data_IF_379937150919
#
_entry.id   IF_379937150919
#
_cell.length_a   1.000
_cell.length_b   1.000
_cell.length_c   1.000
_cell.angle_alpha   90.00
_cell.angle_beta   90.00
_cell.angle_gamma   90.00
#
_symmetry.space_group_name_H-M   'P 1'
#
loop_
_entity.id
_entity.type
_entity.pdbx_description
1 polymer ?
#
# COMPACT_ATOMS: atom_id res chain seq x y z
N UNK A 1 9.98 -1.48 75.57
CA UNK A 1 8.85 -1.91 74.62
C UNK A 1 8.25 -0.56 74.32
N UNK A 2 7.99 -0.06 73.29
CA UNK A 2 7.42 1.46 72.68
C UNK A 2 6.51 0.94 71.56
N UNK A 3 5.03 0.95 71.34
CA UNK A 3 4.53 0.62 70.04
C UNK A 3 4.13 2.43 69.84
N UNK A 4 4.41 2.80 69.75
CA UNK A 4 3.65 4.30 69.33
C UNK A 4 2.80 3.96 68.40
N UNK A 5 1.26 3.90 68.60
CA UNK A 5 0.38 3.91 67.94
C UNK A 5 -0.06 5.01 67.33
N UNK A 6 -0.20 5.26 65.68
CA UNK A 6 -0.34 6.33 65.21
C UNK A 6 -1.48 6.82 64.34
N UNK A 7 -2.21 7.55 65.56
CA UNK A 7 -3.73 8.16 65.53
C UNK A 7 -3.67 9.03 64.85
N UNK A 8 -3.40 9.29 63.68
CA UNK A 8 -3.74 9.97 62.21
C UNK A 8 -5.58 10.49 62.66
N UNK A 9 -5.47 11.62 62.37
CA UNK A 9 -6.82 12.10 62.95
C UNK A 9 -7.62 12.15 61.62
N UNK A 10 -8.97 11.83 61.54
CA UNK A 10 -10.17 11.83 60.97
C UNK A 10 -9.59 12.62 59.89
N UNK A 11 -9.40 13.75 59.91
CA UNK A 11 -9.00 14.92 58.49
C UNK A 11 -8.11 14.67 57.95
N UNK A 12 -6.92 14.36 59.18
CA UNK A 12 -5.64 13.86 58.17
C UNK A 12 -5.59 12.60 57.21
N UNK A 13 -5.84 11.40 57.64
CA UNK A 13 -6.22 10.42 56.82
C UNK A 13 -7.37 10.46 55.29
N UNK A 14 -8.48 12.04 55.61
CA UNK A 14 -9.01 12.30 54.39
C UNK A 14 -8.13 13.37 53.68
N UNK A 15 -7.29 13.92 53.88
CA UNK A 15 -6.21 14.31 53.38
C UNK A 15 -5.47 14.02 52.09
N UNK A 16 -5.04 12.45 53.41
CA UNK A 16 -3.39 11.48 53.02
C UNK A 16 -4.32 10.85 51.48
N UNK A 17 -5.99 10.50 51.60
CA UNK A 17 -6.60 9.71 50.26
C UNK A 17 -6.77 10.62 49.39
N UNK A 18 -7.30 11.92 49.44
CA UNK A 18 -7.35 13.02 48.25
C UNK A 18 -5.59 13.06 47.75
N UNK A 19 -4.74 13.16 48.56
CA UNK A 19 -3.23 13.05 47.78
C UNK A 19 -2.84 12.04 46.94
N UNK A 20 -3.23 10.71 47.83
CA UNK A 20 -3.41 9.06 46.96
C UNK A 20 -4.00 9.21 45.83
N UNK A 21 -5.13 9.84 45.73
CA UNK A 21 -6.13 9.47 44.46
C UNK A 21 -5.56 10.67 43.25
N UNK A 22 -4.95 11.73 43.77
CA UNK A 22 -4.28 12.93 42.95
C UNK A 22 -2.48 12.00 42.28
N UNK A 23 -2.39 11.87 43.39
CA UNK A 23 -1.19 10.86 42.83
C UNK A 23 -1.55 9.89 41.39
N UNK A 24 -2.65 9.22 42.10
CA UNK A 24 -2.80 7.78 41.02
C UNK A 24 -3.57 8.30 39.79
N UNK A 25 -4.11 9.70 39.98
CA UNK A 25 -4.66 10.63 38.68
C UNK A 25 -3.23 10.79 37.74
N UNK A 26 -2.59 11.72 38.03
CA UNK A 26 -1.43 11.57 37.41
C UNK A 26 -0.47 10.88 37.28
N UNK A 27 -0.04 9.88 37.56
CA UNK A 27 0.37 8.46 37.53
C UNK A 27 0.07 7.90 36.31
N UNK A 28 -1.51 7.63 36.11
CA UNK A 28 -2.44 6.95 34.97
C UNK A 28 -2.33 7.69 33.87
N UNK A 29 -1.87 9.38 34.13
CA UNK A 29 -2.24 10.23 32.88
C UNK A 29 -0.69 10.39 32.49
N UNK A 30 0.44 10.11 33.13
CA UNK A 30 1.49 9.61 32.61
C UNK A 30 1.88 8.43 31.65
N UNK A 31 1.29 7.14 32.69
CA UNK A 31 0.85 6.33 31.99
C UNK A 31 0.43 6.32 30.96
N UNK A 32 -0.38 7.12 30.00
CA UNK A 32 -1.66 7.08 28.77
C UNK A 32 -0.65 8.17 28.19
N UNK A 33 0.40 9.18 27.95
CA UNK A 33 1.02 9.38 27.58
C UNK A 33 2.47 8.95 27.09
N UNK A 34 2.32 8.24 28.41
CA UNK A 34 4.21 7.36 27.68
C UNK A 34 3.93 6.40 26.72
N UNK A 35 2.56 5.58 26.60
CA UNK A 35 1.73 5.06 25.37
C UNK A 35 1.81 5.62 23.88
N UNK A 36 1.35 6.73 23.66
CA UNK A 36 1.38 7.69 22.81
C UNK A 36 2.39 7.93 22.07
N UNK A 37 3.74 7.74 22.76
CA UNK A 37 5.14 8.15 22.71
C UNK A 37 6.12 7.06 22.16
N UNK A 38 5.65 5.74 22.43
CA UNK A 38 6.39 4.93 21.51
C UNK A 38 6.42 5.13 20.06
N UNK A 39 7.43 5.88 19.36
CA UNK A 39 7.90 6.12 18.00
C UNK A 39 8.03 4.15 17.63
N UNK A 40 6.84 3.77 17.11
CA UNK A 40 6.69 2.23 16.40
C UNK A 40 7.49 2.81 15.24
N UNK A 41 8.35 1.68 15.19
CA UNK A 41 9.69 1.32 14.13
C UNK A 41 8.52 1.26 13.04
N UNK A 42 8.69 2.22 12.47
CA UNK A 42 8.40 2.21 10.33
C UNK A 42 7.76 1.06 10.17
N UNK A 43 8.82 0.20 9.98
CA UNK A 43 9.19 -1.25 9.32
C UNK A 43 7.93 -1.91 10.05
N UNK A 44 7.40 -1.81 11.11
CA UNK A 44 6.91 -2.18 12.10
C UNK A 44 5.08 -2.28 11.60
N UNK A 45 4.97 -0.98 11.80
CA UNK A 45 3.91 -0.25 11.48
C UNK A 45 3.56 -0.68 10.21
N UNK A 46 3.91 -0.95 8.74
CA UNK A 46 3.97 -1.07 7.46
C UNK A 46 3.66 -2.75 7.51
N UNK A 47 4.44 -3.88 8.28
CA UNK A 47 4.50 -4.61 8.44
C UNK A 47 2.95 -5.21 9.26
N UNK A 48 2.49 -3.99 9.65
CA UNK A 48 0.95 -4.70 10.57
C UNK A 48 -0.29 -4.25 9.13
N UNK A 49 0.11 -3.04 8.39
CA UNK A 49 -1.11 -2.20 7.65
C UNK A 49 -0.77 -4.02 6.61
N UNK A 50 0.23 -4.46 6.16
CA UNK A 50 0.12 -5.08 5.37
C UNK A 50 -0.51 -6.28 5.41
N UNK A 51 -0.37 -6.92 6.58
CA UNK A 51 -1.19 -8.18 7.24
C UNK A 51 -2.91 -7.80 6.80
N UNK A 52 -3.21 -6.65 7.99
CA UNK A 52 -4.18 -6.14 7.44
C UNK A 52 -5.06 -5.99 5.90
N UNK A 53 -4.19 -5.54 4.92
CA UNK A 53 -4.32 -5.21 4.02
C UNK A 53 -4.69 -6.81 2.95
N UNK A 54 -4.22 -7.82 3.42
CA UNK A 54 -3.89 -9.32 3.16
C UNK A 54 -5.55 -9.74 3.36
N UNK A 55 -5.38 -9.10 4.84
CA UNK A 55 -7.05 -10.16 5.52
C UNK A 55 -7.78 -10.24 4.93
N UNK A 56 -7.82 -8.19 4.62
CA UNK A 56 -9.05 -7.72 3.83
C UNK A 56 -9.23 -8.16 2.35
N UNK A 57 -8.04 -8.96 1.91
CA UNK A 57 -8.08 -8.59 0.27
C UNK A 57 -7.22 -7.74 -0.78
N UNK A 58 -7.34 -6.29 -0.45
CA UNK A 58 -6.68 -5.63 -0.61
C UNK A 58 -5.24 -5.76 -1.20
N UNK A 59 -5.29 -6.33 -2.41
CA UNK A 59 -3.66 -7.07 -2.95
C UNK A 59 -3.39 -5.38 -3.74
N UNK A 60 -4.33 -4.38 -3.93
CA UNK A 60 -3.40 -3.52 -4.83
C UNK A 60 -2.72 -2.50 -3.21
N UNK A 61 -3.04 -2.38 -2.22
CA UNK A 61 -2.77 -1.46 -0.98
C UNK A 61 -1.44 -2.38 -0.55
N UNK A 62 -1.85 -3.92 -0.41
CA UNK A 62 -0.37 -4.88 0.16
C UNK A 62 0.66 -4.52 -0.86
N UNK A 63 0.41 -4.71 -2.10
CA UNK A 63 1.34 -4.10 -3.11
C UNK A 63 2.36 -3.15 -3.12
N UNK A 64 1.19 -2.24 -2.95
CA UNK A 64 2.36 -0.72 -2.44
C UNK A 64 2.75 -0.22 -0.74
N UNK A 65 2.19 -1.14 0.10
CA UNK A 65 3.09 -1.09 1.65
C UNK A 65 4.40 -2.51 1.28
N UNK A 66 4.28 -3.40 0.28
CA UNK A 66 5.13 -4.46 0.34
C UNK A 66 6.44 -2.98 -0.42
N UNK A 67 6.28 -2.53 -1.27
CA UNK A 67 7.27 -1.45 -2.12
C UNK A 67 7.62 -0.43 -1.10
N UNK A 68 6.72 0.30 -0.03
CA UNK A 68 7.30 1.13 0.89
C UNK A 68 8.25 0.26 2.09
N UNK A 69 8.09 -1.26 2.10
CA UNK A 69 8.95 -1.80 3.18
C UNK A 69 10.54 -1.72 2.51
N UNK A 70 10.54 -2.36 0.99
CA UNK A 70 11.92 -1.97 0.05
C UNK A 70 12.21 -1.37 0.13
N UNK A 71 11.66 0.20 -0.36
CA UNK A 71 12.34 1.51 -0.40
C UNK A 71 12.75 1.70 1.28
N UNK A 72 12.14 1.57 2.29
CA UNK A 72 12.55 2.04 3.37
C UNK A 72 13.96 0.57 3.79
N UNK A 73 13.96 -0.32 3.46
CA UNK A 73 15.07 -1.15 3.66
C UNK A 73 16.15 -0.97 3.00
N UNK A 74 15.95 -0.52 1.74
CA UNK A 74 17.12 0.17 1.02
C UNK A 74 17.80 1.86 1.36
N UNK A 75 16.54 1.95 1.65
CA UNK A 75 17.06 3.46 2.32
C UNK A 75 17.52 3.67 3.62
N UNK A 76 17.94 2.58 4.14
CA UNK A 76 18.10 2.55 6.10
C UNK A 76 19.36 1.62 5.32
N UNK A 77 19.66 0.83 4.28
CA UNK A 77 20.89 -0.12 3.78
C UNK A 77 22.00 1.32 3.02
N UNK A 78 21.39 2.31 2.94
CA UNK A 78 22.44 3.75 2.49
C UNK A 78 22.64 3.03 0.69
N UNK A 79 22.03 2.55 0.36
CA UNK A 79 22.01 2.15 -1.25
C UNK A 79 21.29 3.67 -1.74
N UNK A 80 21.67 4.22 -2.76
CA UNK A 80 21.35 5.40 -3.29
C UNK A 80 19.92 4.55 -4.25
N UNK A 81 19.30 4.06 -4.48
CA UNK A 81 18.16 4.44 -5.68
C UNK A 81 17.95 4.70 -6.68
N UNK A 82 19.23 5.06 -7.67
CA UNK A 82 18.38 5.49 -8.87
C UNK A 82 17.85 4.86 -9.68
N UNK A 83 16.76 5.03 -9.09
CA UNK A 83 15.67 4.79 -10.18
C UNK A 83 14.54 5.69 -10.19
N UNK A 84 14.26 6.27 -11.73
CA UNK A 84 13.35 6.91 -12.10
C UNK A 84 11.63 7.00 -11.37
N UNK A 85 11.79 8.19 -10.37
CA UNK A 85 11.30 7.91 -8.54
C UNK A 85 9.85 8.92 -8.93
N UNK A 86 9.05 8.73 -9.80
CA UNK A 86 7.80 9.52 -9.70
C UNK A 86 6.83 8.34 -8.02
N UNK A 87 6.89 7.51 -8.50
CA UNK A 87 6.15 6.29 -7.35
C UNK A 87 7.08 5.80 -6.28
N UNK A 88 8.55 6.06 -6.36
CA UNK A 88 8.97 6.30 -5.22
C UNK A 88 9.19 7.53 -4.46
N UNK A 89 9.16 8.46 -5.01
CA UNK A 89 9.24 9.61 -4.12
C UNK A 89 8.28 10.26 -3.60
N UNK A 90 6.50 9.33 -4.30
CA UNK A 90 5.36 9.22 -3.61
C UNK A 90 5.60 8.16 -2.64
N UNK A 91 6.06 6.99 -2.57
CA UNK A 91 6.58 6.33 -1.42
C UNK A 91 7.37 7.10 -0.30
N UNK A 92 8.01 7.85 -0.83
CA UNK A 92 8.65 8.78 0.19
C UNK A 92 8.09 9.50 1.49
N UNK A 93 7.21 9.98 0.39
CA UNK A 93 6.21 11.09 0.97
C UNK A 93 5.10 10.80 1.04
N UNK A 94 4.73 9.59 1.38
CA UNK A 94 3.80 8.63 2.39
C UNK A 94 4.18 7.92 3.30
N UNK A 95 5.83 7.68 3.28
CA UNK A 95 6.45 7.17 4.89
C UNK A 95 6.52 8.85 5.79
N UNK A 96 6.99 9.77 4.72
CA UNK A 96 7.01 10.52 5.73
C UNK A 96 5.66 11.25 6.05
N UNK A 97 4.54 11.27 5.87
CA UNK A 97 2.91 11.38 6.32
C UNK A 97 2.75 10.65 7.06
N UNK A 98 3.45 9.46 7.12
CA UNK A 98 3.27 8.55 8.19
C UNK A 98 3.70 8.77 9.44
N UNK A 99 4.74 9.56 9.67
CA UNK A 99 5.15 10.64 11.05
C UNK A 99 4.22 11.57 11.02
N UNK A 100 3.68 11.96 10.47
CA UNK A 100 2.59 13.37 10.56
C UNK A 100 1.08 12.95 11.17
N UNK A 101 1.00 11.82 11.98
CA UNK A 101 -0.41 11.79 12.22
C UNK A 101 -0.38 11.92 14.05
N UNK A 102 0.47 11.79 14.04
CA UNK A 102 0.76 13.35 15.67
C UNK A 102 1.42 14.85 15.71
N UNK A 103 0.33 15.35 14.88
CA UNK A 103 0.11 16.64 15.72
C UNK A 103 1.59 17.45 15.68
N UNK A 104 1.94 17.90 15.00
CA UNK A 104 3.03 19.01 14.36
C UNK A 104 2.89 19.84 12.79
N UNK A 105 2.06 21.24 13.47
CA UNK A 105 1.99 22.25 12.27
C UNK A 105 2.98 22.57 11.73
N UNK A 106 3.49 22.33 10.81
CA UNK A 106 4.55 23.12 9.86
C UNK A 106 4.06 23.97 8.64
N UNK A 107 3.15 25.02 8.87
CA UNK A 107 2.71 25.62 7.54
C UNK A 107 3.72 27.05 7.82
N UNK A 108 5.04 26.39 7.15
CA UNK A 108 5.92 27.58 6.86
C UNK A 108 7.35 27.03 6.23
N UNK A 109 6.64 27.13 4.78
CA UNK A 109 7.80 27.58 3.60
C UNK A 109 7.36 27.13 2.57
N UNK A 110 6.80 28.26 1.72
CA UNK A 110 7.02 28.54 0.28
C UNK A 110 7.01 27.94 -0.78
N UNK A 111 6.12 27.60 -0.98
CA UNK A 111 5.83 27.88 -2.50
C UNK A 111 6.48 27.94 -4.00
N UNK A 112 6.16 27.29 -4.99
CA UNK A 112 6.35 27.54 -6.24
C UNK A 112 5.04 26.78 -7.01
N UNK A 113 3.95 27.23 -7.17
CA UNK A 113 3.65 27.07 -8.54
C UNK A 113 2.40 26.41 -9.01
N UNK A 114 1.25 26.14 -8.51
CA UNK A 114 0.20 25.91 -9.37
C UNK A 114 -0.57 26.99 -10.51
N UNK A 115 -1.02 26.22 -11.92
CA UNK A 115 -2.26 26.59 -12.51
C UNK A 115 -2.85 25.69 -12.40
N UNK A 116 -4.19 25.00 -12.27
CA UNK A 116 -5.67 25.38 -12.54
C UNK A 116 -5.91 25.85 -14.08
N UNK A 117 -6.60 24.41 -14.88
CA UNK A 117 -7.65 24.21 -15.70
C UNK A 117 -8.11 25.96 -15.53
N UNK A 118 -8.93 26.35 -17.11
CA UNK A 118 -10.32 26.89 -17.47
C UNK A 118 -10.51 26.78 -18.68
N UNK A 119 -11.66 25.18 -18.82
CA UNK A 119 -12.84 25.86 -19.41
C UNK A 119 -12.89 26.77 -20.44
N UNK A 120 -13.17 26.14 -21.37
CA UNK A 120 -12.94 26.88 -22.45
C UNK A 120 -14.11 25.39 -23.36
N UNK A 121 -15.39 25.48 -23.49
CA UNK A 121 -16.31 24.92 -24.00
C UNK A 121 -16.12 24.99 -25.46
N UNK A 122 -15.80 23.92 -26.37
CA UNK A 122 -16.04 23.90 -27.94
C UNK A 122 -16.06 22.43 -28.22
N UNK A 123 -17.74 21.75 -28.31
CA UNK A 123 -18.19 20.45 -29.25
C UNK A 123 -17.13 19.81 -29.80
N UNK A 124 -16.97 18.21 -29.66
CA UNK A 124 -16.58 16.92 -30.36
C UNK A 124 -16.61 16.08 -29.88
N UNK A 125 -17.67 15.56 -29.25
CA UNK A 125 -18.49 14.52 -28.47
C UNK A 125 -18.80 13.07 -29.28
N UNK A 126 -17.87 12.77 -30.22
CA UNK A 126 -18.56 11.76 -31.29
C UNK A 126 -17.12 10.82 -31.57
N UNK A 127 -15.81 11.33 -31.52
CA UNK A 127 -14.57 11.00 -31.89
C UNK A 127 -14.04 10.57 -30.72
N UNK A 128 -13.64 11.00 -29.30
CA UNK A 128 -13.26 10.49 -28.43
C UNK A 128 -13.28 9.27 -27.89
N UNK A 129 -14.34 8.19 -27.70
CA UNK A 129 -14.42 7.48 -27.28
C UNK A 129 -14.37 5.92 -28.48
N UNK A 130 -13.76 6.49 -29.61
CA UNK A 130 -13.63 5.30 -30.53
C UNK A 130 -12.20 5.07 -30.25
N UNK A 131 -11.11 5.81 -29.57
CA UNK A 131 -9.83 5.54 -29.87
C UNK A 131 -9.39 5.10 -28.17
N UNK A 132 -9.94 5.42 -27.04
CA UNK A 132 -9.75 4.45 -25.83
C UNK A 132 -9.94 3.34 -25.80
N UNK A 133 -11.41 2.53 -27.01
CA UNK A 133 -11.79 1.72 -26.75
C UNK A 133 -10.73 0.89 -27.72
N UNK A 134 -9.91 1.04 -28.77
CA UNK A 134 -9.12 0.46 -29.69
C UNK A 134 -7.61 0.56 -29.05
N UNK A 135 -7.79 1.23 -27.78
CA UNK A 135 -6.44 1.18 -27.12
C UNK A 135 -6.58 0.22 -25.98
N UNK A 136 -7.61 0.13 -25.51
CA UNK A 136 -8.03 -1.15 -24.86
C UNK A 136 -8.23 -2.21 -25.39
N UNK A 137 -8.65 -2.91 -26.67
CA UNK A 137 -8.24 -4.15 -27.23
C UNK A 137 -7.24 -4.15 -27.33
N UNK A 138 -6.44 -3.32 -28.14
CA UNK A 138 -5.12 -3.45 -28.73
C UNK A 138 -3.90 -4.28 -27.24
N UNK A 139 -4.35 -3.65 -26.25
CA UNK A 139 -3.62 -4.36 -24.59
C UNK A 139 -3.97 -5.70 -24.69
N UNK A 140 -5.19 -5.59 -24.96
CA UNK A 140 -5.80 -7.04 -24.53
C UNK A 140 -5.32 -8.58 -25.77
N UNK A 141 -5.24 -7.82 -26.93
CA UNK A 141 -4.93 -8.18 -28.09
C UNK A 141 -3.08 -8.89 -27.78
N UNK A 142 -2.10 -7.96 -27.19
CA UNK A 142 -1.06 -8.44 -27.04
C UNK A 142 -0.68 -9.13 -25.80
N UNK A 143 -1.74 -8.79 -25.02
CA UNK A 143 -1.79 -9.64 -23.68
C UNK A 143 -1.51 -11.18 -23.85
N UNK A 144 -2.96 -11.31 -25.19
CA UNK A 144 -3.16 -12.75 -25.59
C UNK A 144 -2.05 -13.20 -26.51
N UNK A 145 -1.42 -12.38 -26.99
CA UNK A 145 -0.25 -13.28 -28.23
C UNK A 145 0.63 -13.45 -27.07
N UNK A 146 1.03 -13.04 -25.86
CA UNK A 146 1.22 -13.31 -24.98
C UNK A 146 1.78 -14.89 -24.36
N UNK A 147 -0.33 -14.95 -24.47
CA UNK A 147 -0.20 -16.20 -23.59
C UNK A 147 -0.10 -17.21 -24.80
N UNK A 148 -0.47 -17.04 -26.00
CA UNK A 148 0.01 -17.93 -27.13
C UNK A 148 1.37 -18.44 -27.31
N UNK A 149 2.18 -17.27 -27.17
CA UNK A 149 3.62 -17.87 -27.05
C UNK A 149 4.19 -18.35 -25.93
N UNK A 150 3.85 -18.16 -24.57
CA UNK A 150 4.24 -19.20 -23.54
C UNK A 150 3.16 -20.76 -23.67
N UNK A 151 2.10 -20.46 -24.57
CA UNK A 151 1.59 -22.24 -25.01
C UNK A 151 2.31 -22.60 -25.96
N UNK A 152 3.30 -21.80 -26.95
CA UNK A 152 4.08 -22.68 -27.72
C UNK A 152 5.35 -23.06 -27.39
N UNK A 153 5.93 -22.61 -26.26
CA UNK A 153 7.54 -22.64 -25.79
C UNK A 153 6.92 -23.80 -24.74
N UNK A 154 5.44 -24.33 -24.21
CA UNK A 154 5.29 -25.43 -23.04
C UNK A 154 5.29 -26.33 -24.54
N UNK A 155 4.33 -26.43 -25.39
CA UNK A 155 4.44 -26.98 -26.56
C UNK A 155 5.66 -28.23 -26.98
N UNK A 156 7.01 -26.72 -27.03
CA UNK A 156 8.12 -27.55 -27.59
C UNK A 156 8.78 -28.21 -26.40
N UNK A 157 8.83 -27.41 -25.45
CA UNK A 157 9.52 -28.71 -24.03
C UNK A 157 8.72 -29.86 -24.07
N UNK A 158 6.96 -30.02 -24.09
CA UNK A 158 6.56 -31.40 -24.35
C UNK A 158 7.45 -32.06 -25.52
N UNK A 159 7.20 -31.60 -26.39
CA UNK A 159 8.30 -32.38 -27.39
C UNK A 159 9.44 -32.80 -27.25
N UNK A 160 10.41 -31.49 -26.52
CA UNK A 160 11.69 -32.15 -26.28
C UNK A 160 11.85 -33.27 -24.82
N UNK A 161 10.56 -33.64 -24.42
CA UNK A 161 10.19 -34.75 -23.74
C UNK A 161 10.57 -34.14 -22.16
N UNK A 162 10.56 -32.95 -21.83
CA UNK A 162 10.53 -32.59 -20.38
C UNK A 162 9.29 -32.51 -19.63
N UNK A 163 9.55 -33.40 -18.32
CA UNK A 163 8.19 -33.53 -17.40
C UNK A 163 7.58 -32.38 -17.12
N UNK A 164 6.43 -32.72 -17.52
CA UNK A 164 5.69 -30.92 -17.61
C UNK A 164 4.79 -30.93 -16.16
N UNK A 165 4.51 -30.26 -15.31
CA UNK A 165 3.67 -30.20 -14.49
C UNK A 165 2.32 -30.02 -14.38
N UNK A 166 1.22 -30.77 -14.03
CA UNK A 166 -0.36 -30.91 -14.55
C UNK A 166 -1.01 -29.12 -14.96
N UNK A 167 -0.47 -28.47 -13.94
CA UNK A 167 -1.00 -26.45 -14.25
C UNK A 167 -0.57 -26.26 -15.90
N UNK A 168 0.71 -26.78 -16.21
CA UNK A 168 1.16 -26.47 -17.54
C UNK A 168 0.40 -27.14 -18.40
N UNK A 169 0.04 -28.14 -18.39
CA UNK A 169 -0.82 -29.34 -19.41
C UNK A 169 -2.23 -28.83 -19.32
N UNK A 170 -2.80 -28.31 -18.30
CA UNK A 170 -4.25 -27.67 -18.11
C UNK A 170 -3.63 -26.16 -19.49
N UNK A 171 -2.78 -25.48 -18.85
CA UNK A 171 -2.73 -24.21 -20.37
C UNK A 171 -2.32 -24.81 -21.36
N UNK A 172 -1.85 -25.95 -21.93
CA UNK A 172 -1.97 -26.63 -23.20
C UNK A 172 -3.22 -26.62 -23.31
N UNK A 173 -4.07 -27.29 -22.56
CA UNK A 173 -5.72 -27.60 -22.68
C UNK A 173 -6.48 -26.41 -23.24
N UNK A 174 -5.82 -25.24 -22.62
CA UNK A 174 -6.81 -23.85 -22.77
C UNK A 174 -6.40 -23.17 -23.93
N UNK A 175 -5.29 -24.05 -25.17
CA UNK A 175 -4.48 -23.39 -25.80
C UNK A 175 -5.67 -22.79 -27.19
N UNK A 176 -6.72 -23.67 -27.84
CA UNK A 176 -7.53 -23.46 -28.51
C UNK A 176 -8.81 -22.76 -28.44
N UNK A 177 -9.26 -22.29 -26.76
CA UNK A 177 -9.97 -21.19 -26.31
C UNK A 177 -9.07 -19.64 -26.25
N UNK A 178 -7.35 -19.53 -26.01
CA UNK A 178 -6.91 -18.51 -26.12
C UNK A 178 -6.45 -18.04 -27.55
N UNK A 179 -6.52 -19.08 -28.61
CA UNK A 179 -6.49 -18.61 -30.23
C UNK A 179 -7.92 -17.86 -30.36
N UNK A 180 -8.82 -18.62 -29.96
CA UNK A 180 -10.20 -18.09 -30.34
C UNK A 180 -10.63 -16.70 -29.85
N UNK A 181 -10.13 -16.19 -28.62
CA UNK A 181 -10.38 -15.18 -28.24
C UNK A 181 -9.59 -14.05 -28.74
N UNK A 182 -7.86 -14.46 -29.12
CA UNK A 182 -7.17 -13.72 -29.89
C UNK A 182 -8.10 -13.56 -31.03
N UNK A 183 -8.41 -14.40 -31.64
CA UNK A 183 -9.05 -14.19 -33.43
C UNK A 183 -10.51 -12.84 -33.35
N UNK A 184 -11.23 -13.28 -32.07
CA UNK A 184 -12.26 -12.93 -31.64
C UNK A 184 -11.49 -10.91 -31.69
N UNK A 185 -10.39 -10.70 -30.84
CA UNK A 185 -10.46 -9.50 -29.89
C UNK A 185 -9.77 -8.93 -31.71
N UNK A 186 -8.81 -9.31 -32.26
CA UNK A 186 -8.59 -8.87 -33.67
C UNK A 186 -9.28 -8.70 -34.76
N UNK A 187 -10.85 -9.34 -34.86
CA UNK A 187 -12.00 -9.09 -35.15
C UNK A 187 -12.42 -7.68 -35.47
N UNK A 188 -12.38 -7.50 -33.95
CA UNK A 188 -12.84 -6.86 -33.23
C UNK A 188 -12.53 -5.19 -33.26
N UNK A 189 -10.95 -5.49 -33.35
CA UNK A 189 -9.79 -4.07 -33.55
C UNK A 189 -10.05 -3.93 -35.13
N UNK A 190 -10.56 -5.00 -36.10
CA UNK A 190 -10.30 -4.99 -37.25
C UNK A 190 -11.87 -4.25 -37.67
N UNK A 191 -12.93 -4.08 -37.05
CA UNK A 191 -14.50 -3.83 -37.04
C UNK A 191 -14.64 -2.36 -36.75
N UNK A 192 -13.40 -2.15 -35.98
CA UNK A 192 -13.36 -0.79 -35.68
C UNK A 192 -12.42 0.63 -36.15
#
# INVERSE_FOLDING_TARGET
MSTSGNNKSKNAKRREKAREKKLNDLVEERKKHENEHQKVDPVVALKKQLAEAKSNGDHKLAAKLRQDLWVLQDASSGKNIQLESEEIAESMHRLNKVKVNDGLDLSKATSVSKPHKSEEQVSNDSIKNSLDEKSSVEKEVKKMRKKVEQINKLKQKQEEGEDMQQCQLDKLAKEESFLQELKQLEEQLASL
#
